data_IF_966803006640
#
_entry.id   IF_966803006640
#
_cell.length_a   1.000
_cell.length_b   1.000
_cell.length_c   1.000
_cell.angle_alpha   90.00
_cell.angle_beta   90.00
_cell.angle_gamma   90.00
#
_symmetry.space_group_name_H-M   'P 1'
#
loop_
_entity.id
_entity.type
_entity.pdbx_description
1 polymer ?
#
# COMPACT_ATOMS: atom_id res chain seq x y z
N UNK A 1 -18.34 -3.86 -2.72
CA UNK A 1 -18.19 -2.28 -3.64
C UNK A 1 -17.62 -2.35 -4.78
N UNK A 2 -17.64 -1.51 -5.83
CA UNK A 2 -17.08 -1.66 -7.11
C UNK A 2 -15.52 -1.26 -6.90
N UNK A 3 -14.68 -1.82 -8.33
CA UNK A 3 -13.35 -1.56 -8.36
C UNK A 3 -13.03 0.05 -8.76
N UNK A 4 -13.64 0.55 -9.57
CA UNK A 4 -13.96 1.52 -9.61
C UNK A 4 -13.73 2.38 -9.01
N UNK A 5 -14.77 2.79 -7.85
CA UNK A 5 -14.97 3.51 -6.34
C UNK A 5 -13.58 3.01 -5.51
N UNK A 6 -13.30 2.01 -5.37
CA UNK A 6 -11.81 1.96 -4.83
C UNK A 6 -11.03 2.70 -5.40
N UNK A 7 -10.81 2.08 -6.39
CA UNK A 7 -9.53 3.01 -7.35
C UNK A 7 -9.33 4.35 -7.61
N UNK A 8 -10.80 4.99 -7.66
CA UNK A 8 -10.90 6.64 -7.96
C UNK A 8 -10.46 6.84 -6.19
N UNK A 9 -10.74 6.40 -5.09
CA UNK A 9 -10.61 6.47 -3.59
C UNK A 9 -9.54 6.60 -3.26
N UNK A 10 -8.58 4.85 -3.73
CA UNK A 10 -7.08 5.11 -3.35
C UNK A 10 -6.38 6.44 -3.74
N UNK A 11 -6.54 6.62 -5.45
CA UNK A 11 -5.58 7.51 -6.24
C UNK A 11 -5.85 8.58 -5.29
N UNK A 12 -6.75 9.18 -4.43
CA UNK A 12 -7.01 10.47 -4.23
C UNK A 12 -6.69 10.72 -3.00
N UNK A 13 -6.78 9.60 -1.84
CA UNK A 13 -6.46 9.61 -1.04
C UNK A 13 -5.12 9.54 -0.70
N UNK A 14 -3.77 9.41 -0.72
CA UNK A 14 -2.62 9.04 -0.59
C UNK A 14 -1.90 8.55 0.80
N UNK A 15 -3.37 8.68 1.65
CA UNK A 15 -2.89 7.41 2.95
C UNK A 15 -4.39 6.59 3.04
N UNK A 16 -4.64 5.10 4.05
CA UNK A 16 -5.57 4.40 4.05
C UNK A 16 -4.99 3.91 5.23
N UNK A 17 -6.52 3.34 6.18
CA UNK A 17 -5.84 2.54 7.33
C UNK A 17 -6.28 1.18 7.08
N UNK A 18 -5.41 0.09 7.59
CA UNK A 18 -5.46 -1.11 7.72
C UNK A 18 -5.55 -1.41 8.79
N UNK A 19 -6.83 -1.77 9.46
CA UNK A 19 -7.07 -1.79 10.84
C UNK A 19 -7.46 -0.27 11.27
N UNK A 20 -6.26 -0.66 12.48
CA UNK A 20 -6.27 1.08 13.28
C UNK A 20 -4.91 1.64 12.44
N UNK A 21 -4.34 0.90 11.98
CA UNK A 21 -2.57 1.84 11.19
C UNK A 21 -3.29 2.77 9.92
N UNK A 22 -2.69 3.96 10.17
CA UNK A 22 -2.24 4.59 8.41
C UNK A 22 -1.18 4.09 7.98
N UNK A 23 -1.52 4.11 6.60
CA UNK A 23 -0.83 3.26 5.81
C UNK A 23 -0.55 4.42 4.83
N UNK A 24 0.55 4.51 4.30
CA UNK A 24 0.88 5.34 2.65
C UNK A 24 0.81 4.57 1.73
N UNK A 25 0.38 4.30 0.10
CA UNK A 25 0.65 3.31 -0.55
C UNK A 25 0.57 3.77 -1.72
N UNK A 26 0.48 3.10 -3.22
CA UNK A 26 0.61 3.16 -3.88
C UNK A 26 -0.87 2.07 -4.42
N UNK A 27 -1.67 2.97 -5.44
CA UNK A 27 -2.41 1.77 -6.27
C UNK A 27 -1.54 1.89 -7.84
N UNK A 28 -1.90 0.08 -8.06
CA UNK A 28 -1.18 -0.43 -9.59
C UNK A 28 -1.90 -1.18 -9.77
N UNK A 29 -2.40 -1.47 -10.85
CA UNK A 29 -2.71 -2.36 -11.99
C UNK A 29 -4.21 -3.22 -11.03
N UNK A 30 -5.18 -2.52 -10.51
CA UNK A 30 -6.64 -3.18 -9.87
C UNK A 30 -5.93 -3.56 -8.45
N UNK A 31 -4.60 -2.65 -7.80
CA UNK A 31 -4.30 -3.27 -6.41
C UNK A 31 -3.87 -1.87 -5.88
N UNK A 32 -3.55 -2.37 -4.36
CA UNK A 32 -2.97 -1.42 -3.24
C UNK A 32 -1.57 -1.60 -3.05
N UNK A 33 -0.66 -1.36 -3.27
CA UNK A 33 0.31 -1.74 -2.81
C UNK A 33 1.00 -0.83 -1.37
N UNK A 34 1.18 -1.50 -0.74
CA UNK A 34 2.40 -1.14 0.50
C UNK A 34 3.70 -1.48 0.91
N UNK A 35 4.28 -0.93 1.84
CA UNK A 35 5.94 -1.73 2.07
C UNK A 35 5.68 -1.40 3.95
N UNK A 36 6.10 -2.25 4.35
CA UNK A 36 7.21 -2.26 5.88
C UNK A 36 8.13 -2.94 6.00
N UNK A 37 8.75 -2.43 6.78
CA UNK A 37 9.83 -3.42 7.84
C UNK A 37 11.20 -2.23 7.02
N UNK A 38 11.98 -2.40 7.27
CA UNK A 38 13.71 -1.86 6.57
C UNK A 38 13.45 -0.33 6.91
N UNK A 39 13.19 0.08 8.02
CA UNK A 39 13.10 1.78 8.45
C UNK A 39 11.74 2.57 7.77
N UNK A 40 10.94 1.44 6.97
CA UNK A 40 9.31 1.97 6.59
C UNK A 40 8.25 1.87 7.87
N UNK A 41 7.52 2.36 7.27
CA UNK A 41 6.03 2.32 7.79
C UNK A 41 5.62 0.84 8.76
N UNK A 42 5.70 0.66 10.08
CA UNK A 42 5.12 -0.47 10.55
C UNK A 42 3.70 -1.19 10.60
N UNK A 43 3.42 -2.20 10.03
CA UNK A 43 2.15 -2.73 9.50
C UNK A 43 2.64 -4.56 10.55
N UNK A 44 2.39 -4.48 11.57
CA UNK A 44 2.29 -5.88 12.46
C UNK A 44 1.31 -6.55 12.07
N UNK A 45 1.64 -8.17 11.95
CA UNK A 45 0.52 -8.85 11.33
C UNK A 45 0.41 -8.81 9.90
N UNK A 46 0.41 -7.70 8.98
CA UNK A 46 -0.25 -7.67 7.72
C UNK A 46 0.95 -9.12 6.82
N UNK A 47 2.02 -9.14 7.18
CA UNK A 47 2.61 -10.38 6.18
C UNK A 47 2.15 -11.55 6.47
N UNK A 48 1.68 -12.11 7.65
CA UNK A 48 0.67 -13.16 8.16
C UNK A 48 -0.67 -13.36 7.77
N UNK A 49 -1.25 -12.47 7.54
CA UNK A 49 -2.49 -11.90 7.54
C UNK A 49 -2.76 -12.97 6.08
N UNK A 50 -4.18 -13.19 5.49
CA UNK A 50 -4.21 -13.44 4.12
C UNK A 50 -5.53 -12.85 3.83
N UNK A 51 -6.48 -12.04 4.63
CA UNK A 51 -7.43 -10.67 4.88
C UNK A 51 -6.81 -9.54 6.00
N UNK A 52 -7.58 -8.31 5.26
CA UNK A 52 -7.37 -7.57 5.83
C UNK A 52 -8.25 -6.27 5.43
N UNK A 53 -9.43 -5.11 6.86
CA UNK A 53 -10.07 -4.61 6.31
C UNK A 53 -9.08 -3.50 6.03
N UNK A 54 -9.79 -3.01 4.92
CA UNK A 54 -8.72 -1.37 4.06
C UNK A 54 -9.49 -0.27 4.04
N UNK A 55 -9.72 0.68 5.00
CA UNK A 55 -10.38 2.17 5.07
C UNK A 55 -9.92 2.96 3.96
N UNK A 56 -10.90 3.69 2.83
CA UNK A 56 -10.28 4.86 2.29
C UNK A 56 -10.69 5.72 3.32
N UNK A 57 -10.40 7.53 3.24
CA UNK A 57 -10.65 8.48 3.69
C UNK A 57 -10.86 9.60 2.86
N UNK A 58 -11.40 10.85 2.94
CA UNK A 58 -11.38 12.01 2.52
C UNK A 58 -10.07 12.99 2.41
N UNK A 59 -9.38 13.09 1.52
CA UNK A 59 -8.19 14.21 1.83
C UNK A 59 -8.32 15.60 2.64
N UNK A 60 -9.55 15.74 2.39
CA UNK A 60 -9.95 17.32 2.63
C UNK A 60 -10.39 17.56 4.43
N UNK A 61 -10.99 16.16 4.80
CA UNK A 61 -11.39 16.20 6.20
C UNK A 61 -11.24 14.61 6.92
N UNK A 62 -10.18 14.21 6.04
CA UNK A 62 -10.45 12.92 6.57
C UNK A 62 -11.76 11.44 7.30
N UNK A 63 -12.83 12.01 6.73
CA UNK A 63 -14.33 11.22 6.93
C UNK A 63 -13.92 9.92 6.21
N UNK A 64 -14.44 9.23 6.63
CA UNK A 64 -13.87 7.34 5.78
C UNK A 64 -15.01 7.12 4.45
N UNK A 65 -14.54 7.17 3.42
CA UNK A 65 -14.88 7.12 2.09
C UNK A 65 -15.99 5.79 1.92
N UNK A 66 -15.04 5.05 2.28
CA UNK A 66 -14.86 3.59 2.24
C UNK A 66 -14.43 2.38 3.04
N UNK A 67 -15.09 1.60 3.26
CA UNK A 67 -14.00 0.11 3.99
C UNK A 67 -14.47 -0.97 3.24
N UNK A 68 -13.28 -2.19 2.64
CA UNK A 68 -13.62 -3.12 2.29
C UNK A 68 -12.76 -4.32 2.83
N UNK A 69 -12.85 -5.53 2.36
CA UNK A 69 -11.79 -6.47 3.00
C UNK A 69 -10.96 -6.30 1.70
N UNK A 70 -9.32 -6.85 1.67
CA UNK A 70 -8.72 -7.37 0.65
C UNK A 70 -7.94 -7.97 0.81
N UNK A 71 -7.66 -9.16 0.09
CA UNK A 71 -6.40 -10.41 0.44
C UNK A 71 -4.76 -9.74 0.20
N UNK A 72 -4.05 -10.50 1.07
CA UNK A 72 -2.76 -9.68 1.68
C UNK A 72 -2.21 -10.99 0.52
N UNK A 73 -1.11 -10.30 -0.12
CA UNK A 73 0.39 -10.94 -0.89
C UNK A 73 1.71 -10.57 -0.66
N UNK A 74 2.84 -11.56 -0.61
CA UNK A 74 3.56 -10.27 -0.32
C UNK A 74 4.11 -10.68 -1.49
N UNK A 75 4.77 -9.73 -2.02
CA UNK A 75 5.13 -9.23 -3.58
C UNK A 75 6.89 -10.23 -3.52
N UNK A 76 6.48 -10.89 -4.78
CA UNK A 76 8.29 -11.09 -5.49
C UNK A 76 8.71 -9.62 -5.89
N UNK A 77 9.53 -8.68 -5.36
CA UNK A 77 9.88 -7.45 -5.74
C UNK A 77 10.50 -7.66 -7.22
N UNK A 78 11.34 -8.61 -7.42
CA UNK A 78 12.17 -8.90 -9.03
C UNK A 78 11.43 -9.10 -9.95
N UNK A 79 10.52 -9.59 -9.62
CA UNK A 79 9.77 -10.12 -10.58
C UNK A 79 8.51 -9.03 -10.82
N UNK A 80 8.17 -8.42 -10.08
CA UNK A 80 7.23 -7.17 -10.33
C UNK A 80 7.89 -5.74 -10.07
N UNK A 81 9.02 -5.37 -10.75
CA UNK A 81 9.46 -4.11 -10.69
C UNK A 81 8.72 -2.65 -11.23
N UNK A 82 7.45 -2.78 -11.73
CA UNK A 82 6.83 -1.96 -12.13
C UNK A 82 5.82 -1.40 -10.59
N UNK A 83 5.32 -2.43 -9.90
CA UNK A 83 4.63 -2.10 -8.55
C UNK A 83 5.57 -1.74 -7.99
N UNK A 84 6.50 -2.06 -7.34
CA UNK A 84 7.33 -1.47 -6.99
C UNK A 84 7.99 0.07 -6.80
N UNK A 85 7.95 0.09 -7.99
CA UNK A 85 8.72 1.47 -9.06
C UNK A 85 7.06 2.43 -8.51
N UNK A 86 6.03 2.47 -8.80
CA UNK A 86 4.93 3.11 -8.69
C UNK A 86 4.76 2.97 -7.02
N UNK A 87 5.09 2.06 -6.18
CA UNK A 87 5.05 2.29 -4.76
C UNK A 87 6.30 3.16 -4.76
N UNK A 88 6.91 3.01 -4.94
CA UNK A 88 8.87 4.02 -4.49
C UNK A 88 8.34 5.80 -5.25
N UNK A 89 7.52 5.77 -6.16
CA UNK A 89 7.08 7.07 -6.30
C UNK A 89 6.17 8.21 -5.39
N UNK A 90 5.36 7.17 -4.48
CA UNK A 90 4.97 7.98 -3.24
C UNK A 90 5.52 8.27 -2.10
N UNK A 91 6.62 7.51 -2.13
CA UNK A 91 7.75 8.02 -1.15
C UNK A 91 8.21 9.03 -1.07
N UNK A 92 7.62 10.35 -0.71
CA UNK A 92 8.26 11.45 -1.09
C UNK A 92 9.47 12.31 -0.19
N UNK A 93 9.35 11.59 0.73
CA UNK A 93 10.76 11.92 1.66
C UNK A 93 11.47 10.83 1.80
N UNK A 94 11.86 9.96 1.21
CA UNK A 94 13.34 9.12 0.89
C UNK A 94 14.23 9.95 0.55
N UNK A 95 15.35 9.79 1.44
CA UNK A 95 16.73 10.20 1.47
C UNK A 95 17.39 9.71 0.25
N UNK A 96 17.92 8.92 -0.41
CA UNK A 96 17.77 8.31 -1.68
C UNK A 96 16.58 7.66 -2.31
N UNK A 97 16.45 8.51 -3.12
CA UNK A 97 14.86 7.75 -4.33
C UNK A 97 15.23 6.70 -5.05
N UNK A 98 16.99 6.98 -5.29
CA UNK A 98 16.85 6.30 -6.79
C UNK A 98 17.75 4.66 -6.41
N UNK A 99 17.98 4.65 -4.61
CA UNK A 99 18.48 3.12 -4.29
C UNK A 99 17.50 2.69 -3.56
N UNK A 100 15.91 3.45 -3.93
CA UNK A 100 15.21 3.01 -2.65
C UNK A 100 14.82 1.62 -2.86
N UNK A 101 14.11 0.82 -4.01
CA UNK A 101 13.99 -0.54 -4.43
C UNK A 101 14.79 -1.15 -4.29
N UNK A 102 15.73 -1.23 -4.16
CA UNK A 102 17.50 -2.08 -3.77
C UNK A 102 16.67 -2.23 -2.18
N UNK A 103 16.81 -0.90 -1.71
CA UNK A 103 16.80 -0.89 -0.21
C UNK A 103 15.63 -1.70 0.42
N UNK A 104 14.30 -1.93 -0.16
CA UNK A 104 13.08 -2.68 -0.36
C UNK A 104 13.63 -4.02 -0.27
N UNK A 105 13.57 -4.40 -1.35
CA UNK A 105 14.63 -5.53 -1.51
C UNK A 105 15.50 -6.59 -0.65
N UNK A 106 15.88 -5.62 -0.05
CA UNK A 106 17.37 -5.95 1.47
C UNK A 106 16.10 -5.98 2.11
N UNK A 107 15.95 -5.28 2.46
CA UNK A 107 15.04 -4.57 4.54
C UNK A 107 14.02 -4.76 4.33
N UNK A 108 13.30 -4.26 3.30
CA UNK A 108 11.75 -4.18 3.68
C UNK A 108 10.75 -5.74 2.79
N UNK A 109 9.50 -5.58 3.47
CA UNK A 109 8.38 -6.27 2.28
C UNK A 109 8.07 -5.55 1.52
N UNK A 110 7.15 -5.76 0.64
CA UNK A 110 6.40 -5.05 -0.06
C UNK A 110 5.04 -5.93 -0.48
N UNK A 111 3.67 -5.31 -0.37
CA UNK A 111 2.63 -6.46 0.29
C UNK A 111 1.78 -5.89 -0.80
N UNK A 112 1.01 -6.68 -1.37
CA UNK A 112 0.08 -6.67 -2.45
C UNK A 112 -1.43 -6.70 -1.80
N UNK A 113 -2.32 -5.61 -1.94
CA UNK A 113 -4.28 -5.40 -1.09
C UNK A 113 -4.37 -5.88 -2.55
N UNK A 114 -5.35 -7.12 -2.82
CA UNK A 114 -6.40 -6.69 -3.50
C UNK A 114 -7.82 -6.89 -3.44
N UNK A 115 -8.50 -5.66 -3.47
CA UNK A 115 -10.25 -5.70 -2.85
C UNK A 115 -10.67 -7.12 -3.14
N UNK A 116 -11.84 -7.07 -2.40
CA UNK A 116 -12.99 -8.37 -2.45
C UNK A 116 -14.24 -7.87 -2.96
#
# INVERSE_FOLDING_TARGET
MSLPVIEEGAKKSGVLWIGRRLAWHAWHDGAIYVVTGGGEQDLPGLTDAGEVDVTLRSKDNGAELVRFAASVEIVDQAAEPDAVAALAKERLNAPDAAGLAARWAAHSTVVRLTPR
#
